data_IF_329874702648
#
_entry.id   IF_329874702648
#
_cell.length_a   1.000
_cell.length_b   1.000
_cell.length_c   1.000
_cell.angle_alpha   90.00
_cell.angle_beta   90.00
_cell.angle_gamma   90.00
#
_symmetry.space_group_name_H-M   'P 1'
#
loop_
_entity.id
_entity.type
_entity.pdbx_description
1 polymer ?
#
# COMPACT_ATOMS: atom_id res chain seq x y z
N UNK A 1 13.16 -5.90 -8.67
CA UNK A 1 13.21 -7.61 -8.65
C UNK A 1 12.49 -8.55 -8.20
N UNK A 2 12.38 -9.26 -8.52
CA UNK A 2 10.77 -9.87 -8.06
C UNK A 2 11.32 -10.89 -7.45
N UNK A 3 10.72 -11.06 -6.16
CA UNK A 3 10.66 -11.97 -5.14
C UNK A 3 9.58 -13.06 -5.42
N UNK A 4 9.71 -14.74 -5.15
CA UNK A 4 8.54 -15.15 -5.18
C UNK A 4 7.47 -15.06 -4.03
N UNK A 5 6.44 -15.70 -4.43
CA UNK A 5 5.45 -15.30 -3.16
C UNK A 5 5.76 -16.26 -1.84
N UNK A 6 5.84 -15.58 -0.69
CA UNK A 6 5.82 -16.29 0.50
C UNK A 6 5.09 -16.88 1.07
N UNK A 7 4.70 -17.97 0.78
CA UNK A 7 3.41 -18.99 1.38
C UNK A 7 3.04 -18.48 2.77
N UNK A 8 3.69 -18.16 3.82
CA UNK A 8 2.87 -17.76 5.22
C UNK A 8 2.10 -16.29 4.51
N UNK A 9 3.24 -15.46 4.17
CA UNK A 9 2.17 -14.22 3.86
C UNK A 9 1.16 -13.99 2.66
N UNK A 10 1.11 -15.24 2.00
CA UNK A 10 -0.03 -15.53 1.25
C UNK A 10 -1.00 -16.43 2.22
N UNK A 11 -0.68 -17.60 3.01
CA UNK A 11 -1.64 -17.60 3.95
C UNK A 11 -2.35 -16.54 4.72
N UNK A 12 -1.65 -15.80 5.65
CA UNK A 12 -2.05 -15.21 6.40
C UNK A 12 -3.10 -13.94 5.34
N UNK A 13 -2.85 -13.19 4.22
CA UNK A 13 -3.87 -12.53 3.07
C UNK A 13 -4.81 -13.30 2.91
N UNK A 14 -4.92 -15.17 2.31
CA UNK A 14 -6.09 -15.36 2.25
C UNK A 14 -7.17 -15.48 3.42
N UNK A 15 -6.42 -15.90 4.46
CA UNK A 15 -7.68 -15.85 5.99
C UNK A 15 -8.40 -14.52 6.09
N UNK A 16 -6.71 -13.27 5.93
CA UNK A 16 -7.37 -12.12 6.34
C UNK A 16 -8.58 -11.36 4.79
N UNK A 17 -8.41 -11.88 3.95
CA UNK A 17 -9.79 -11.50 2.60
C UNK A 17 -10.80 -12.50 2.70
N UNK A 18 -10.84 -13.41 3.09
CA UNK A 18 -11.91 -14.60 3.61
C UNK A 18 -12.97 -13.77 4.14
N UNK A 19 -12.37 -13.41 5.87
CA UNK A 19 -12.71 -12.80 6.58
C UNK A 19 -13.64 -11.40 6.22
N UNK A 20 -12.42 -10.08 5.73
CA UNK A 20 -12.87 -9.11 4.91
C UNK A 20 -13.98 -9.04 4.14
N UNK A 21 -14.20 -9.55 3.46
CA UNK A 21 -14.72 -10.26 2.02
C UNK A 21 -16.54 -9.22 2.08
N UNK A 22 -16.76 -9.39 3.46
CA UNK A 22 -18.41 -9.43 3.75
C UNK A 22 -18.79 -7.64 4.13
N UNK A 23 -17.81 -7.24 4.72
CA UNK A 23 -17.49 -6.33 5.90
C UNK A 23 -17.10 -5.28 4.80
N UNK A 24 -15.76 -4.98 3.80
CA UNK A 24 -15.26 -3.78 2.93
C UNK A 24 -16.84 -3.85 2.09
N UNK A 25 -16.99 -2.11 2.25
CA UNK A 25 -17.89 -1.51 0.92
C UNK A 25 -17.99 -2.03 -0.15
N UNK A 26 -19.11 -2.16 -1.25
CA UNK A 26 -18.62 -2.09 -2.58
C UNK A 26 -17.68 -1.28 -3.10
N UNK A 27 -16.79 -0.92 -3.56
CA UNK A 27 -15.83 0.10 -4.11
C UNK A 27 -16.73 0.77 -5.49
N UNK A 28 -17.09 1.54 -5.61
CA UNK A 28 -18.19 1.59 -6.67
C UNK A 28 -17.85 1.12 -7.76
N UNK A 29 -17.80 0.21 -8.06
CA UNK A 29 -18.33 -0.91 -9.37
C UNK A 29 -17.42 -2.58 -9.22
N UNK A 30 -17.13 -2.83 -8.23
CA UNK A 30 -17.08 -4.07 -8.26
C UNK A 30 -18.05 -4.90 -7.15
N UNK A 31 -19.10 -5.41 -7.92
CA UNK A 31 -20.42 -5.85 -7.99
C UNK A 31 -19.69 -7.73 -7.79
N UNK A 32 -18.67 -7.99 -8.21
CA UNK A 32 -17.99 -9.48 -8.59
C UNK A 32 -17.07 -9.64 -7.53
N UNK A 33 -17.81 -10.42 -6.25
CA UNK A 33 -17.20 -10.95 -5.35
C UNK A 33 -15.61 -11.63 -5.52
N UNK A 34 -14.94 -12.28 -6.69
CA UNK A 34 -14.07 -12.90 -6.73
C UNK A 34 -12.94 -11.56 -7.08
N UNK A 35 -13.33 -10.55 -7.34
CA UNK A 35 -12.39 -9.16 -8.06
C UNK A 35 -12.43 -8.56 -6.35
N UNK A 36 -13.39 -8.28 -5.88
CA UNK A 36 -13.24 -7.95 -4.71
C UNK A 36 -12.29 -8.60 -3.53
N UNK A 37 -12.25 -10.07 -3.53
CA UNK A 37 -11.43 -11.01 -2.58
C UNK A 37 -10.05 -10.38 -3.18
N UNK A 38 -10.08 -10.94 -4.45
CA UNK A 38 -8.47 -10.30 -4.70
C UNK A 38 -8.20 -8.78 -5.06
N UNK A 39 -8.36 -8.31 -5.00
CA UNK A 39 -8.23 -6.92 -4.50
C UNK A 39 -7.88 -6.74 -2.68
N UNK A 40 -8.60 -7.44 -2.12
CA UNK A 40 -8.11 -6.89 -0.53
C UNK A 40 -7.41 -8.49 -0.40
N UNK A 41 -6.60 -9.75 -0.93
CA UNK A 41 -5.94 -10.45 -0.68
C UNK A 41 -4.14 -9.91 -0.80
N UNK A 42 -4.26 -9.16 -2.41
CA UNK A 42 -3.19 -8.17 -2.75
C UNK A 42 -2.74 -7.04 -1.78
N UNK A 43 -3.19 -6.47 -1.48
CA UNK A 43 -3.13 -5.71 -0.05
C UNK A 43 -2.52 -6.25 1.32
N UNK A 44 -3.85 -7.04 1.45
CA UNK A 44 -2.69 -7.55 2.48
C UNK A 44 -1.64 -8.68 2.56
N UNK A 45 -1.71 -9.22 1.49
CA UNK A 45 -0.47 -9.95 1.18
C UNK A 45 1.14 -8.93 0.79
N UNK A 46 1.15 -7.77 0.53
CA UNK A 46 1.99 -6.50 0.48
C UNK A 46 2.50 -6.17 1.67
N UNK A 47 1.23 -5.88 2.77
CA UNK A 47 1.60 -5.79 4.31
C UNK A 47 2.40 -6.70 4.92
N UNK A 48 1.73 -7.82 4.51
CA UNK A 48 1.99 -9.50 5.23
C UNK A 48 4.02 -9.31 4.75
N UNK A 49 4.04 -9.00 3.44
CA UNK A 49 5.29 -9.79 3.09
C UNK A 49 6.26 -8.37 3.78
N UNK A 50 5.94 -6.75 3.46
CA UNK A 50 6.35 -5.79 4.34
C UNK A 50 7.09 -6.12 5.49
N UNK A 51 5.76 -6.55 6.41
CA UNK A 51 5.89 -6.81 7.78
C UNK A 51 7.30 -7.79 7.82
N UNK A 52 7.41 -9.50 7.46
CA UNK A 52 8.01 -9.85 7.57
C UNK A 52 9.77 -9.75 7.25
N UNK A 53 9.62 -8.61 6.16
CA UNK A 53 10.62 -8.16 5.37
C UNK A 53 11.26 -7.11 6.75
N UNK A 54 11.12 -6.51 7.64
CA UNK A 54 10.84 -5.69 8.72
C UNK A 54 11.68 -6.42 9.73
N UNK A 55 11.00 -7.58 9.67
CA UNK A 55 11.32 -8.63 11.19
C UNK A 55 12.64 -9.44 10.95
N UNK A 56 12.92 -9.74 9.59
CA UNK A 56 14.12 -10.58 8.84
C UNK A 56 15.11 -9.38 9.11
N UNK A 57 15.02 -8.02 8.87
CA UNK A 57 15.87 -6.85 8.84
C UNK A 57 15.87 -6.66 10.74
N UNK A 58 15.51 -6.84 11.84
CA UNK A 58 15.37 -6.55 13.40
C UNK A 58 14.42 -4.71 13.05
N UNK A 59 13.87 -4.18 12.05
CA UNK A 59 13.34 -3.26 12.53
C UNK A 59 11.88 -3.68 13.70
N UNK A 60 11.86 -2.81 14.64
CA UNK A 60 10.17 -2.77 15.06
C UNK A 60 9.49 -2.64 14.09
N UNK A 61 8.11 -3.69 14.01
CA UNK A 61 6.98 -3.56 13.04
C UNK A 61 5.72 -3.90 13.50
N UNK A 62 4.73 -3.32 13.71
CA UNK A 62 3.29 -4.12 14.31
C UNK A 62 2.69 -3.82 12.83
N UNK A 63 2.57 -5.47 12.30
CA UNK A 63 1.16 -4.88 10.99
C UNK A 63 -0.34 -4.75 11.34
N UNK A 64 -0.87 -4.84 10.37
CA UNK A 64 -2.25 -3.90 10.60
C UNK A 64 -2.82 -4.76 11.24
N UNK A 65 -3.74 -4.05 12.21
CA UNK A 65 -4.91 -5.00 13.32
C UNK A 65 -6.00 -4.34 12.57
N UNK A 66 -6.14 -3.95 11.82
CA UNK A 66 -7.55 -3.43 10.98
C UNK A 66 -8.17 -4.50 10.73
N UNK A 67 -9.41 -4.69 11.10
CA UNK A 67 -10.65 -6.05 10.99
C UNK A 67 -11.24 -5.36 10.14
N UNK A 68 -12.33 -6.43 9.86
CA UNK A 68 -13.75 -5.61 9.39
C UNK A 68 -14.70 -4.41 10.73
N UNK A 69 -13.98 -5.04 12.04
CA UNK A 69 -14.48 -4.18 12.94
C UNK A 69 -13.80 -3.41 13.45
N UNK A 70 -12.95 -2.78 13.13
CA UNK A 70 -11.59 -2.00 13.56
C UNK A 70 -11.45 -1.17 12.70
N UNK A 71 -11.40 0.74 13.06
CA UNK A 71 -10.57 1.70 12.41
C UNK A 71 -9.42 1.28 11.33
N UNK A 72 -9.26 1.82 10.12
CA UNK A 72 -7.80 1.74 9.38
C UNK A 72 -7.36 3.11 9.52
N UNK A 73 -6.22 2.88 10.53
CA UNK A 73 -5.43 4.18 11.41
C UNK A 73 -4.31 4.01 10.26
N UNK A 74 -3.71 3.55 9.29
CA UNK A 74 -2.58 3.03 8.48
C UNK A 74 -2.40 1.76 8.44
N UNK A 75 -1.97 0.64 7.27
CA UNK A 75 -1.60 -0.16 7.26
C UNK A 75 -0.56 -0.68 7.90
N UNK A 76 0.47 -0.14 8.67
CA UNK A 76 1.74 -0.59 9.34
C UNK A 76 2.22 0.58 10.11
N UNK A 77 2.51 -0.21 11.42
CA UNK A 77 3.49 1.04 12.09
C UNK A 77 4.95 0.57 12.01
N UNK A 78 5.78 1.19 11.33
CA UNK A 78 6.99 0.95 11.30
C UNK A 78 8.46 1.61 11.87
N UNK A 79 8.44 1.05 13.03
CA UNK A 79 9.62 2.22 13.99
C UNK A 79 9.06 3.06 14.18
N UNK A 80 8.00 3.74 14.63
CA UNK A 80 7.10 4.53 14.75
C UNK A 80 6.46 5.48 14.14
N UNK A 81 6.98 5.08 12.79
CA UNK A 81 6.18 5.52 10.92
C UNK A 81 4.73 4.92 11.03
N UNK A 82 4.07 5.61 10.59
CA UNK A 82 2.72 5.04 9.87
C UNK A 82 2.92 4.79 8.13
N UNK A 83 2.68 3.84 7.90
CA UNK A 83 3.25 3.17 6.12
C UNK A 83 1.50 2.84 5.97
N UNK A 84 1.37 3.33 4.54
CA UNK A 84 0.07 2.79 3.79
C UNK A 84 0.86 2.24 2.80
N UNK A 85 0.44 0.58 2.11
CA UNK A 85 1.09 0.33 0.92
C UNK A 85 0.09 0.19 0.10
N UNK A 86 0.21 0.31 -0.55
CA UNK A 86 -0.20 0.73 -2.26
C UNK A 86 0.76 -0.57 -3.19
N UNK A 87 -0.28 -1.85 -3.86
CA UNK A 87 -0.29 -2.61 -4.59
C UNK A 87 -0.66 -2.57 -5.77
N UNK A 88 -0.19 -2.66 -7.22
CA UNK A 88 -0.61 -2.31 -8.29
C UNK A 88 0.00 -3.77 -8.91
N UNK A 89 -0.17 -4.19 -10.49
CA UNK A 89 -0.21 -5.15 -11.27
C UNK A 89 0.64 -4.35 -12.50
N UNK A 90 0.72 -3.39 -12.32
CA UNK A 90 1.58 -2.73 -13.51
C UNK A 90 2.56 -1.80 -12.50
N UNK A 91 3.98 -1.72 -12.97
CA UNK A 91 4.91 -0.78 -12.48
C UNK A 91 4.80 0.41 -12.90
N UNK A 92 4.46 0.47 -13.88
CA UNK A 92 4.00 2.46 -14.22
C UNK A 92 3.49 2.71 -13.40
N UNK A 93 2.12 1.98 -12.88
CA UNK A 93 1.33 2.64 -11.75
C UNK A 93 1.85 2.27 -10.48
N UNK A 94 2.88 2.70 -9.80
CA UNK A 94 3.18 2.21 -8.60
C UNK A 94 2.41 2.32 -7.92
N UNK A 95 1.50 3.15 -7.49
CA UNK A 95 0.05 3.22 -7.02
C UNK A 95 -0.95 4.68 -6.89
N UNK A 96 -1.77 4.10 -6.63
CA UNK A 96 -3.07 5.29 -6.66
C UNK A 96 -3.08 5.59 -5.22
N UNK A 97 -3.01 6.82 -4.91
CA UNK A 97 -3.20 7.42 -3.65
C UNK A 97 -4.40 8.45 -3.42
N UNK A 98 -5.54 7.68 -3.10
CA UNK A 98 -6.70 8.71 -2.61
C UNK A 98 -6.53 10.05 -2.14
N UNK A 99 -7.59 10.71 -2.73
CA UNK A 99 -8.20 12.17 -2.07
C UNK A 99 -8.32 12.17 -0.08
N UNK A 100 -8.58 11.09 0.06
CA UNK A 100 -8.18 10.64 2.00
C UNK A 100 -7.31 11.30 2.41
N UNK A 101 -6.06 10.97 1.66
CA UNK A 101 -4.83 11.70 2.32
C UNK A 101 -4.61 13.31 2.29
N UNK A 102 -5.42 13.94 1.36
CA UNK A 102 -5.58 15.20 2.20
C UNK A 102 -6.61 15.87 3.34
N UNK A 103 -6.94 14.69 3.93
CA UNK A 103 -7.65 14.76 5.38
C UNK A 103 -6.83 15.34 6.20
N UNK A 104 -6.87 16.35 7.44
CA UNK A 104 -6.17 16.52 8.35
C UNK A 104 -6.10 15.40 9.18
N UNK A 105 -6.76 14.78 9.44
CA UNK A 105 -6.64 14.01 10.25
C UNK A 105 -5.74 12.47 9.63
N UNK A 106 -5.13 12.61 8.77
CA UNK A 106 -4.92 11.36 8.09
C UNK A 106 -3.39 11.27 8.44
N UNK A 107 -3.07 9.50 9.41
CA UNK A 107 -1.82 10.22 9.84
C UNK A 107 -0.53 9.21 9.42
N UNK A 108 -0.63 8.74 7.75
CA UNK A 108 -0.03 8.33 7.00
C UNK A 108 1.27 9.14 6.74
N UNK A 109 2.59 8.64 7.10
CA UNK A 109 3.70 9.42 7.16
C UNK A 109 4.02 8.98 6.11
N UNK A 110 3.97 7.84 5.45
CA UNK A 110 4.98 7.38 4.41
C UNK A 110 3.77 6.23 3.52
N UNK A 111 3.78 6.29 2.35
CA UNK A 111 3.22 5.20 1.32
C UNK A 111 5.03 4.70 0.57
N UNK A 112 4.32 3.10 0.97
CA UNK A 112 5.32 2.22 0.57
C UNK A 112 4.72 1.25 -1.19
N UNK A 113 5.72 1.39 -2.75
CA UNK A 113 4.74 0.78 -3.53
C UNK A 113 4.89 -0.99 -4.04
N UNK A 114 4.17 -1.64 -4.18
CA UNK A 114 4.62 -2.87 -4.34
C UNK A 114 3.66 -3.65 -6.06
N UNK A 115 4.79 -4.18 -6.52
CA UNK A 115 3.55 -4.84 -8.11
C UNK A 115 4.03 -6.37 -7.55
N UNK A 116 2.80 -6.43 -7.99
CA UNK A 116 2.41 -7.99 -7.79
C UNK A 116 1.29 -8.94 -8.98
N UNK A 117 1.30 -9.56 -9.64
CA UNK A 117 -0.12 -10.00 -9.39
C UNK A 117 -1.27 -10.41 -9.28
N UNK A 118 -2.61 -11.02 -9.56
CA UNK A 118 -3.56 -10.84 -9.04
C UNK A 118 -4.21 -12.38 -8.39
N UNK A 119 -2.92 -13.05 -8.42
CA UNK A 119 -2.28 -14.65 -7.92
C UNK A 119 -1.58 -14.15 -6.55
N UNK A 120 -1.08 -13.11 -6.68
CA UNK A 120 -0.01 -13.16 -5.69
C UNK A 120 0.99 -14.30 -6.20
N UNK A 121 1.57 -14.29 -6.95
CA UNK A 121 2.14 -15.22 -7.73
C UNK A 121 4.13 -14.53 -7.21
N UNK A 122 4.18 -13.01 -6.99
CA UNK A 122 5.64 -12.59 -6.60
C UNK A 122 4.78 -11.54 -5.91
N UNK A 123 6.39 -10.56 -5.32
CA UNK A 123 5.99 -9.52 -5.34
C UNK A 123 7.23 -8.56 -5.57
N UNK A 124 7.16 -7.22 -6.22
CA UNK A 124 8.36 -6.57 -6.47
C UNK A 124 8.01 -5.33 -5.95
N UNK A 125 9.15 -5.16 -4.67
CA UNK A 125 8.73 -4.05 -3.81
C UNK A 125 9.41 -2.78 -4.41
N UNK A 126 8.74 -1.44 -5.27
CA UNK A 126 8.76 -0.02 -5.99
C UNK A 126 9.78 0.64 -5.24
N UNK A 127 9.60 0.83 -4.29
CA UNK A 127 10.02 1.52 -2.52
C UNK A 127 9.28 2.77 -2.20
N UNK A 128 9.72 3.53 -1.55
CA UNK A 128 8.49 4.46 -0.42
C UNK A 128 9.07 5.72 -0.98
N UNK A 129 7.66 6.55 -0.53
CA UNK A 129 7.31 7.88 -0.65
C UNK A 129 6.80 8.65 0.89
N UNK A 130 7.42 9.54 0.93
CA UNK A 130 7.37 10.63 2.27
C UNK A 130 5.41 11.02 1.96
N UNK A 131 5.03 11.51 2.87
CA UNK A 131 3.38 12.31 2.71
C UNK A 131 3.75 13.60 2.31
N UNK A 132 4.54 14.16 2.52
CA UNK A 132 4.61 15.52 2.17
C UNK A 132 5.39 15.69 0.87
N UNK A 133 6.62 14.43 -0.08
CA UNK A 133 6.71 14.82 -1.12
C UNK A 133 5.34 14.31 -1.85
N UNK A 134 4.28 13.46 -1.96
CA UNK A 134 3.28 13.60 -2.52
C UNK A 134 2.57 14.63 -2.70
N UNK A 135 2.79 15.22 -1.92
CA UNK A 135 1.69 16.68 -1.92
C UNK A 135 2.38 17.22 -3.27
N UNK A 136 3.95 17.48 -3.03
CA UNK A 136 4.51 18.48 -3.85
C UNK A 136 5.03 18.03 -4.83
N UNK A 137 4.74 17.05 -5.84
CA UNK A 137 4.91 16.60 -6.47
C UNK A 137 4.35 15.56 -7.35
N UNK A 138 3.21 14.99 -6.84
CA UNK A 138 2.12 14.01 -7.53
C UNK A 138 0.95 14.89 -8.49
N UNK A 139 1.17 14.08 -9.61
CA UNK A 139 -0.57 14.57 -10.44
C UNK A 139 -1.32 14.77 -10.13
N UNK A 140 -2.02 15.24 -9.79
CA UNK A 140 -3.34 15.24 -9.52
C UNK A 140 -4.43 14.82 -10.82
N UNK A 141 -4.55 13.84 -10.53
CA UNK A 141 -5.79 13.36 -11.94
C UNK A 141 -7.09 13.42 -11.43
N UNK A 142 -7.99 14.03 -12.36
CA UNK A 142 -9.31 13.64 -11.73
C UNK A 142 -10.23 13.24 -12.36
N UNK A 143 -11.56 12.86 -11.85
CA UNK A 143 -12.50 11.77 -12.44
C UNK A 143 -12.38 12.01 -13.82
N UNK A 144 -12.60 11.33 -15.06
CA UNK A 144 -12.53 10.80 -16.33
C UNK A 144 -11.59 11.77 -17.13
N UNK A 145 -10.39 11.95 -16.12
CA UNK A 145 -8.67 11.87 -16.98
C UNK A 145 -8.13 10.64 -17.32
N UNK A 146 -7.33 10.82 -17.65
CA UNK A 146 -6.00 9.43 -18.53
C UNK A 146 -5.08 9.37 -17.34
N UNK A 147 -5.28 8.71 -16.45
CA UNK A 147 -4.04 8.12 -15.87
C UNK A 147 -2.42 8.23 -17.00
N UNK A 148 -1.84 9.20 -16.48
CA UNK A 148 -0.76 8.97 -17.13
C UNK A 148 0.14 7.93 -17.32
N UNK A 149 0.73 7.88 -19.22
CA UNK A 149 1.30 6.52 -19.16
C UNK A 149 0.85 5.11 -19.56
N UNK A 150 -0.59 4.85 -18.78
CA UNK A 150 -1.00 3.81 -18.85
C UNK A 150 -2.82 3.06 -19.50
N UNK A 151 -2.96 4.46 -19.65
CA UNK A 151 -4.34 4.17 -20.92
C UNK A 151 -5.97 4.19 -19.74
N UNK A 152 -5.52 4.52 -18.99
CA UNK A 152 -6.63 3.86 -17.74
C UNK A 152 -7.46 5.20 -17.47
N UNK A 153 -8.69 5.12 -17.08
CA UNK A 153 -9.46 6.62 -16.87
C UNK A 153 -9.37 6.36 -15.22
N UNK A 154 -9.10 8.00 -14.98
CA UNK A 154 -9.57 8.04 -13.46
C UNK A 154 -11.17 7.51 -12.72
N UNK A 155 -11.45 7.00 -11.62
CA UNK A 155 -12.58 7.02 -12.15
C UNK A 155 -13.10 7.45 -10.59
N UNK A 156 -11.77 8.23 -9.36
CA UNK A 156 -12.41 8.68 -8.45
C UNK A 156 -12.88 10.69 -8.57
N UNK A 157 -13.04 11.00 -7.44
CA UNK A 157 -13.30 12.60 -8.01
C UNK A 157 -11.70 12.93 -8.27
N UNK A 158 -10.77 12.37 -7.56
CA UNK A 158 -9.62 12.92 -7.81
C UNK A 158 -8.46 11.63 -6.87
N UNK A 159 -7.46 11.54 -7.58
CA UNK A 159 -6.34 10.48 -6.82
C UNK A 159 -4.77 11.24 -6.95
N UNK A 160 -3.95 10.98 -6.19
CA UNK A 160 -2.68 11.39 -6.51
C UNK A 160 -1.77 9.91 -8.05
N UNK A 161 -1.23 10.62 -8.46
CA UNK A 161 -0.34 9.08 -8.95
C UNK A 161 1.18 9.64 -8.89
N UNK A 162 2.08 8.87 -7.96
CA UNK A 162 3.19 9.22 -7.79
C UNK A 162 4.30 9.01 -8.70
N UNK A 163 4.79 9.35 -9.62
CA UNK A 163 5.98 9.02 -10.67
C UNK A 163 7.02 7.94 -10.06
N UNK A 164 7.74 7.17 -10.24
CA UNK A 164 8.65 5.97 -10.01
C UNK A 164 10.21 7.08 -9.91
N UNK A 165 10.67 7.99 -10.19
CA UNK A 165 12.01 8.81 -10.32
C UNK A 165 11.75 9.19 -8.50
N UNK A 166 10.21 9.35 -8.10
CA UNK A 166 10.41 9.91 -6.54
C UNK A 166 10.23 9.05 -5.67
N UNK A 167 10.01 7.81 -5.66
CA UNK A 167 10.22 6.82 -5.03
C UNK A 167 11.85 6.14 -4.73
N UNK A 168 11.89 6.55 -3.48
CA UNK A 168 13.37 6.31 -2.83
C UNK A 168 13.35 4.58 -2.71
N UNK A 169 14.65 3.84 -3.17
CA UNK A 169 14.43 2.30 -3.64
C UNK A 169 14.67 2.24 -1.98
N UNK A 170 14.02 1.01 -1.81
CA UNK A 170 13.60 0.18 -0.92
C UNK A 170 14.77 -0.47 0.02
N UNK A 171 16.14 -0.74 -0.60
CA UNK A 171 17.44 -0.90 0.42
C UNK A 171 17.50 0.50 1.03
N UNK A 172 17.68 1.78 0.37
CA UNK A 172 17.63 3.18 0.65
C UNK A 172 17.12 3.10 2.01
N UNK A 173 15.49 3.30 2.18
CA UNK A 173 14.35 2.68 3.04
C UNK A 173 14.32 2.28 4.17
N UNK A 174 14.80 0.78 3.96
CA UNK A 174 15.33 -0.26 4.94
C UNK A 174 16.37 0.59 6.01
N UNK A 175 17.75 0.82 5.48
CA UNK A 175 18.55 1.86 5.79
C UNK A 175 17.50 2.36 6.64
N UNK A 176 17.32 3.54 6.37
CA UNK A 176 16.65 5.11 6.31
C UNK A 176 15.67 4.93 7.95
N UNK A 177 14.85 3.84 7.89
CA UNK A 177 14.11 3.36 8.61
C UNK A 177 14.59 2.52 9.98
N UNK A 178 15.65 2.27 9.81
CA UNK A 178 16.30 1.82 10.89
C UNK A 178 17.11 2.68 11.70
N UNK A 179 17.70 3.81 10.72
CA UNK A 179 18.39 4.43 11.29
C UNK A 179 17.88 6.29 11.81
N UNK A 180 16.43 5.92 11.77
CA UNK A 180 15.80 7.16 11.75
C UNK A 180 14.27 6.90 12.41
N UNK A 181 14.56 6.21 13.71
CA UNK A 181 13.07 6.04 14.41
C UNK A 181 12.04 7.32 15.00
N UNK A 182 10.77 7.42 15.11
CA UNK A 182 10.24 8.34 14.88
C UNK A 182 9.60 7.87 16.55
N UNK A 183 10.01 8.79 17.46
CA UNK A 183 9.87 8.73 18.75
C UNK A 183 7.98 8.96 18.93
N UNK A 184 8.10 7.96 19.15
CA UNK A 184 5.92 8.44 19.98
C UNK A 184 6.13 9.04 20.99
N UNK A 185 5.70 10.36 20.93
CA UNK A 185 5.12 11.15 22.03
C UNK A 185 4.35 10.51 22.50
N UNK A 186 4.32 10.56 23.97
CA UNK A 186 3.99 9.77 24.83
C UNK A 186 2.62 10.78 25.48
#
# INVERSE_FOLDING_TARGET
MKYPANNSALHEARIYANESINYTADFQGWQDGHKKYQRILTGRFCQAWLTQLMIINNIPCTGDNSTPYTEDSGDLHINGWNIDCKASVHRELAGQISSAFDRPDNSIDLYCFFVTDKSCSFIEPLGFIGKSKVIESSARINCGETILETGFTQRFNYSYFVDMSMVKSFDEIVEWLRLNPKSMEK
#
